data_IF_220152257192
#
_entry.id   IF_220152257192
#
_cell.length_a   1.000
_cell.length_b   1.000
_cell.length_c   1.000
_cell.angle_alpha   90.00
_cell.angle_beta   90.00
_cell.angle_gamma   90.00
#
_symmetry.space_group_name_H-M   'P 1'
#
loop_
_entity.id
_entity.type
_entity.pdbx_description
1 polymer ?
#
# COMPACT_ATOMS: atom_id res chain seq x y z
N UNK A 1 -91.32 -5.09 -8.15
CA UNK A 1 -92.01 -4.10 -7.83
C UNK A 1 -90.85 -3.10 -6.92
N UNK A 2 -89.81 -2.25 -7.49
CA UNK A 2 -89.77 -0.82 -7.92
C UNK A 2 -89.86 -0.02 -6.46
N UNK A 3 -88.42 0.62 -6.48
CA UNK A 3 -88.29 2.02 -5.87
C UNK A 3 -87.54 1.62 -4.19
N UNK A 4 -86.14 1.98 -4.82
CA UNK A 4 -85.77 2.71 -4.50
C UNK A 4 -84.37 3.11 -4.67
N UNK A 5 -83.49 3.16 -5.24
CA UNK A 5 -82.08 3.52 -5.46
C UNK A 5 -81.55 4.56 -5.90
N UNK A 6 -81.88 5.57 -5.29
CA UNK A 6 -82.24 7.06 -5.67
C UNK A 6 -81.86 8.44 -4.46
N UNK A 7 -81.51 7.76 -3.25
CA UNK A 7 -80.99 9.31 -2.19
C UNK A 7 -79.63 8.60 -1.27
N UNK A 8 -78.68 8.33 -1.93
CA UNK A 8 -77.32 8.63 -1.57
C UNK A 8 -76.18 9.01 -2.21
N UNK A 9 -76.00 10.09 -2.57
CA UNK A 9 -75.36 10.53 -3.47
C UNK A 9 -75.65 12.26 -3.22
N UNK A 10 -75.32 13.21 -1.92
CA UNK A 10 -74.76 13.94 -1.61
C UNK A 10 -74.52 14.25 -0.34
N UNK A 11 -73.18 14.38 0.18
CA UNK A 11 -72.50 14.45 1.46
C UNK A 11 -71.38 13.69 1.41
N UNK A 12 -70.17 13.69 0.18
CA UNK A 12 -68.82 13.45 0.67
C UNK A 12 -67.84 14.75 0.76
N UNK A 13 -67.90 15.34 1.90
CA UNK A 13 -66.97 16.23 2.69
C UNK A 13 -65.24 15.91 2.12
N UNK A 14 -64.97 17.16 1.57
CA UNK A 14 -63.99 17.07 0.99
C UNK A 14 -62.65 17.04 2.30
N UNK A 15 -62.17 16.04 2.76
CA UNK A 15 -60.88 15.23 3.67
C UNK A 15 -59.78 15.50 2.49
N UNK A 16 -58.97 16.67 2.37
CA UNK A 16 -57.94 16.25 1.69
C UNK A 16 -56.79 15.65 2.59
N UNK A 17 -56.44 14.78 2.65
CA UNK A 17 -55.09 14.15 3.47
C UNK A 17 -54.05 14.15 2.19
N UNK A 18 -52.98 15.21 2.41
CA UNK A 18 -51.85 15.44 2.22
C UNK A 18 -50.93 14.60 2.67
N UNK A 19 -50.97 12.85 1.64
CA UNK A 19 -49.78 12.01 1.99
C UNK A 19 -48.86 12.83 1.42
N UNK A 20 -48.06 13.10 2.49
CA UNK A 20 -46.66 13.60 2.71
C UNK A 20 -45.99 12.56 2.29
N UNK A 21 -45.89 11.34 0.93
CA UNK A 21 -44.82 10.95 0.88
C UNK A 21 -43.58 11.35 1.10
N UNK A 22 -42.73 10.98 2.49
CA UNK A 22 -41.60 11.16 2.81
C UNK A 22 -40.98 10.01 1.92
N UNK A 23 -40.04 10.57 0.70
CA UNK A 23 -39.45 9.43 0.19
C UNK A 23 -37.83 8.92 0.95
N UNK A 24 -38.63 8.25 1.95
CA UNK A 24 -37.09 7.61 2.70
C UNK A 24 -35.70 7.78 1.89
N UNK A 25 -34.91 7.82 2.37
CA UNK A 25 -33.61 7.99 0.85
C UNK A 25 -33.71 6.05 0.88
N UNK A 26 -33.65 5.60 -0.29
CA UNK A 26 -33.54 4.40 -0.89
C UNK A 26 -31.78 4.04 -0.31
N UNK A 27 -31.74 3.33 0.83
CA UNK A 27 -30.62 3.25 1.55
C UNK A 27 -29.75 2.41 0.40
N UNK A 28 -29.21 3.03 -0.42
CA UNK A 28 -28.40 2.42 -1.38
C UNK A 28 -27.61 1.18 -0.79
N UNK A 29 -28.11 -0.19 -1.43
CA UNK A 29 -27.05 -1.20 -1.37
C UNK A 29 -25.86 -1.00 -0.86
N UNK A 30 -25.00 -1.48 -0.07
CA UNK A 30 -23.72 -1.45 -0.11
C UNK A 30 -22.89 -2.38 -0.66
N UNK A 31 -21.89 -1.85 -1.51
CA UNK A 31 -21.11 -2.15 -2.72
C UNK A 31 -19.80 -2.94 -2.07
N UNK A 32 -20.53 -4.35 -1.81
CA UNK A 32 -19.47 -5.37 -1.84
C UNK A 32 -18.05 -5.21 -2.89
N UNK A 33 -16.64 -5.24 -2.31
CA UNK A 33 -15.69 -5.42 -2.64
C UNK A 33 -14.61 -6.41 -2.38
N UNK A 34 -13.63 -6.95 -3.01
CA UNK A 34 -12.76 -7.84 -2.14
C UNK A 34 -11.22 -7.45 -2.53
N UNK A 35 -10.55 -7.37 -1.12
CA UNK A 35 -10.02 -6.19 -1.19
C UNK A 35 -8.57 -7.75 -0.80
N UNK A 36 -7.19 -7.35 -1.62
CA UNK A 36 -6.09 -8.24 -1.19
C UNK A 36 -5.60 -7.31 -0.26
N UNK A 37 -4.58 -8.15 0.74
CA UNK A 37 -3.94 -7.75 1.84
C UNK A 37 -2.54 -8.35 2.08
N UNK A 38 -2.19 -7.85 3.25
CA UNK A 38 -1.66 -8.91 4.22
C UNK A 38 -1.18 -7.86 5.72
N UNK A 39 -0.71 -8.81 6.17
CA UNK A 39 0.32 -8.05 7.58
C UNK A 39 1.16 -6.80 7.56
N UNK A 40 1.33 -6.49 6.00
CA UNK A 40 2.41 -5.49 6.19
C UNK A 40 1.56 -4.17 6.30
N UNK A 41 2.34 -3.03 6.91
CA UNK A 41 1.72 -1.84 7.09
C UNK A 41 1.08 -1.31 5.89
N UNK A 42 1.26 -1.51 4.56
CA UNK A 42 1.04 -0.29 3.73
C UNK A 42 -0.47 -1.27 3.11
N UNK A 43 -1.09 -1.65 4.08
CA UNK A 43 -2.70 -2.65 4.27
C UNK A 43 -3.06 -2.06 5.38
N UNK A 44 -2.48 -1.59 6.66
CA UNK A 44 -3.05 -1.31 8.10
C UNK A 44 -4.24 0.02 7.52
N UNK A 45 -4.50 0.75 6.51
CA UNK A 45 -5.90 1.84 6.02
C UNK A 45 -6.75 0.68 6.22
N UNK A 46 -6.70 -0.04 4.99
CA UNK A 46 -7.74 -0.33 4.83
C UNK A 46 -8.16 -1.80 5.17
N UNK A 47 -7.14 -2.45 6.12
CA UNK A 47 -7.88 -3.28 7.58
C UNK A 47 -8.74 -2.76 8.70
N UNK A 48 -8.01 -1.22 8.85
CA UNK A 48 -8.21 -0.43 10.38
C UNK A 48 -10.04 -0.12 9.54
N UNK A 49 -10.22 0.35 8.66
CA UNK A 49 -11.47 1.23 7.84
C UNK A 49 -12.41 -0.52 7.32
N UNK A 50 -11.71 -1.42 7.47
CA UNK A 50 -13.08 -2.86 7.23
C UNK A 50 -13.25 -3.33 8.50
N UNK A 51 -12.49 -3.17 9.61
CA UNK A 51 -12.58 -3.34 10.99
C UNK A 51 -13.71 -2.85 11.91
N UNK A 52 -13.42 -1.12 11.39
CA UNK A 52 -14.23 -0.30 11.86
C UNK A 52 -15.71 -0.19 11.03
N UNK A 53 -16.74 1.24 11.67
CA UNK A 53 -17.47 1.55 10.51
C UNK A 53 -17.50 2.24 9.64
N UNK A 54 -16.24 2.84 9.19
CA UNK A 54 -15.48 3.73 8.17
C UNK A 54 -16.10 3.72 6.56
N UNK A 55 -15.88 2.16 6.29
CA UNK A 55 -16.25 1.74 5.20
C UNK A 55 -17.30 1.54 4.90
N UNK A 56 -18.50 0.64 6.10
CA UNK A 56 -19.57 0.62 5.88
C UNK A 56 -20.55 1.86 5.71
N UNK A 57 -20.52 3.40 6.46
CA UNK A 57 -20.37 4.74 6.85
C UNK A 57 -20.79 5.23 4.76
N UNK A 58 -19.77 4.34 4.09
CA UNK A 58 -19.38 5.13 2.86
C UNK A 58 -19.79 4.01 1.94
N UNK A 59 -20.84 2.83 2.19
CA UNK A 59 -21.51 2.40 1.63
C UNK A 59 -21.29 1.31 0.83
N UNK A 60 -19.97 0.57 1.45
CA UNK A 60 -18.88 -0.11 1.13
C UNK A 60 -18.82 -1.58 2.22
N UNK A 61 -19.03 -2.42 1.68
CA UNK A 61 -19.26 -4.21 2.45
C UNK A 61 -17.60 -4.62 1.48
N UNK A 62 -16.58 -4.25 2.26
CA UNK A 62 -15.07 -4.77 2.02
C UNK A 62 -14.80 -6.24 2.32
N UNK A 63 -14.33 -7.12 1.76
CA UNK A 63 -13.98 -8.58 2.59
C UNK A 63 -12.82 -8.66 1.75
N UNK A 64 -11.65 -8.84 3.41
CA UNK A 64 -10.45 -8.90 3.11
C UNK A 64 -9.85 -10.73 2.58
N UNK A 65 -9.04 -10.47 1.85
CA UNK A 65 -8.46 -11.71 1.13
C UNK A 65 -6.32 -11.74 1.64
N UNK A 66 -6.09 -12.43 2.93
CA UNK A 66 -4.60 -12.69 3.22
C UNK A 66 -4.10 -13.35 1.60
N UNK A 67 -2.92 -12.72 1.31
CA UNK A 67 -1.76 -12.95 0.78
C UNK A 67 -0.39 -13.54 1.44
N UNK A 68 0.01 -14.06 1.19
CA UNK A 68 1.66 -14.11 1.93
C UNK A 68 2.81 -13.52 0.96
N UNK A 69 2.53 -12.72 -0.19
CA UNK A 69 3.14 -12.61 -1.03
C UNK A 69 3.00 -11.47 -2.33
N UNK A 70 3.47 -10.47 -2.80
CA UNK A 70 2.82 -9.53 -3.58
C UNK A 70 2.54 -9.84 -5.05
N UNK A 71 3.18 -11.19 -5.10
CA UNK A 71 2.85 -11.48 -6.78
C UNK A 71 1.69 -12.53 -6.66
N UNK A 72 1.45 -13.23 -5.76
CA UNK A 72 0.27 -14.09 -5.36
C UNK A 72 -1.49 -13.05 -5.50
N UNK A 73 -1.06 -11.91 -4.79
CA UNK A 73 -1.60 -10.88 -4.73
C UNK A 73 -2.02 -10.30 -5.81
N UNK A 74 -0.95 -10.05 -6.49
CA UNK A 74 -1.26 -9.51 -7.89
C UNK A 74 -1.66 -10.40 -9.03
N UNK A 75 -1.10 -11.98 -9.02
CA UNK A 75 -2.30 -12.80 -9.52
C UNK A 75 -3.67 -12.82 -9.69
N UNK A 76 -3.89 -12.89 -8.00
CA UNK A 76 -5.48 -12.93 -7.71
C UNK A 76 -5.89 -11.60 -8.66
N UNK A 77 -5.48 -10.24 -8.55
CA UNK A 77 -6.43 -9.10 -8.96
C UNK A 77 -6.08 -9.12 -10.79
N UNK A 78 -5.09 -10.08 -11.65
CA UNK A 78 -4.90 -10.25 -12.54
C UNK A 78 -6.28 -11.09 -13.16
N UNK A 79 -6.47 -12.16 -12.34
CA UNK A 79 -7.86 -13.13 -12.44
C UNK A 79 -8.92 -12.62 -11.79
N UNK A 80 -9.17 -11.40 -12.04
CA UNK A 80 -10.12 -10.67 -11.64
C UNK A 80 -10.84 -11.49 -10.10
N UNK A 81 -10.07 -12.08 -8.64
CA UNK A 81 -10.82 -12.63 -7.78
C UNK A 81 -10.87 -11.40 -6.60
N UNK A 82 -9.86 -10.12 -7.08
CA UNK A 82 -9.89 -9.16 -5.96
C UNK A 82 -10.15 -7.98 -6.96
N UNK A 83 -10.37 -6.91 -5.99
CA UNK A 83 -11.18 -5.59 -6.99
C UNK A 83 -10.11 -4.59 -6.81
N UNK A 84 -9.57 -4.46 -5.14
CA UNK A 84 -8.64 -3.51 -4.89
C UNK A 84 -7.89 -4.09 -3.94
N UNK A 85 -6.25 -3.71 -4.11
CA UNK A 85 -5.45 -4.48 -3.53
C UNK A 85 -4.10 -3.17 -2.84
N UNK A 86 -3.42 -3.26 -1.66
CA UNK A 86 -2.65 -2.89 -1.79
C UNK A 86 -1.24 -3.57 -2.70
N UNK A 87 -0.03 -2.77 -2.81
CA UNK A 87 1.12 -3.69 -3.25
C UNK A 87 2.55 -2.77 -2.83
N UNK A 88 3.95 -3.25 -3.35
CA UNK A 88 4.85 -2.41 -3.15
C UNK A 88 5.03 -1.95 -4.56
N UNK A 89 5.53 -0.90 -5.02
CA UNK A 89 5.35 -0.11 -6.35
C UNK A 89 5.80 -1.41 -7.37
N UNK A 90 6.98 -2.12 -6.62
CA UNK A 90 8.35 -2.73 -7.58
C UNK A 90 7.64 -4.16 -8.54
N UNK A 91 6.68 -4.74 -7.39
CA UNK A 91 5.81 -5.74 -7.89
C UNK A 91 4.30 -5.16 -9.03
N UNK A 92 3.94 -3.91 -9.13
CA UNK A 92 3.57 -3.36 -10.24
C UNK A 92 3.97 -2.61 -11.02
N UNK A 93 5.09 -2.24 -10.94
CA UNK A 93 6.18 -1.95 -12.41
C UNK A 93 6.66 -3.37 -13.09
N UNK A 94 6.88 -4.32 -12.55
CA UNK A 94 6.92 -5.63 -13.05
C UNK A 94 5.77 -5.84 -14.13
N UNK A 95 4.75 -6.33 -13.61
CA UNK A 95 3.58 -6.47 -14.28
C UNK A 95 3.33 -5.31 -15.56
N UNK A 96 3.47 -3.58 -15.02
CA UNK A 96 3.44 -2.70 -16.26
C UNK A 96 3.96 -3.05 -17.11
N UNK A 97 5.73 -3.74 -16.91
CA UNK A 97 6.75 -3.95 -18.01
C UNK A 97 6.52 -5.21 -18.83
N UNK A 98 5.86 -5.95 -18.31
CA UNK A 98 4.78 -7.06 -18.99
C UNK A 98 3.99 -6.66 -19.74
N UNK A 99 3.48 -5.24 -19.70
CA UNK A 99 1.99 -4.86 -20.56
C UNK A 99 0.63 -5.01 -20.11
N UNK A 100 0.61 -5.80 -18.63
CA UNK A 100 -0.87 -5.54 -17.95
C UNK A 100 -1.23 -4.29 -17.88
N UNK A 101 -2.57 -4.46 -18.16
CA UNK A 101 -3.76 -3.47 -18.08
C UNK A 101 -4.87 -3.48 -17.16
N UNK A 102 -4.80 -4.52 -16.94
CA UNK A 102 -6.41 -5.13 -15.72
C UNK A 102 -6.23 -4.43 -14.49
N UNK A 103 -5.17 -3.46 -14.16
CA UNK A 103 -5.31 -2.50 -13.19
C UNK A 103 -4.95 -1.11 -12.98
N UNK A 104 -5.33 -0.43 -11.95
CA UNK A 104 -5.06 0.53 -12.19
C UNK A 104 -4.52 1.68 -10.92
N UNK A 105 -3.05 2.25 -10.68
CA UNK A 105 -2.80 2.70 -9.71
C UNK A 105 -3.81 4.19 -9.18
N UNK A 106 -4.13 4.68 -7.82
CA UNK A 106 -5.06 5.14 -7.36
C UNK A 106 -4.57 5.94 -6.92
N UNK A 107 -4.01 5.92 -5.53
CA UNK A 107 -3.00 5.66 -4.57
C UNK A 107 -1.52 5.64 -3.92
N UNK A 108 -1.00 6.53 -2.94
CA UNK A 108 -0.19 5.91 -1.71
C UNK A 108 -0.59 6.21 -0.63
N UNK A 109 -0.87 4.99 0.21
CA UNK A 109 -1.60 5.61 1.68
C UNK A 109 -0.38 6.26 2.82
N UNK A 110 0.82 5.86 2.20
CA UNK A 110 1.86 6.34 3.62
C UNK A 110 3.48 6.56 2.84
N UNK A 111 3.89 6.73 3.82
CA UNK A 111 5.89 6.53 3.81
C UNK A 111 6.06 6.50 4.96
N UNK A 112 6.61 4.42 4.57
CA UNK A 112 7.76 4.19 5.89
C UNK A 112 8.77 4.73 6.48
N UNK A 113 9.39 5.54 5.72
CA UNK A 113 10.98 6.04 5.61
C UNK A 113 11.81 5.19 7.01
N UNK A 114 12.75 5.19 7.05
CA UNK A 114 13.60 4.43 8.13
C UNK A 114 13.26 3.03 8.42
N UNK A 115 12.11 2.76 7.97
CA UNK A 115 11.76 1.04 8.42
C UNK A 115 12.64 -0.35 7.24
N UNK A 116 13.57 0.21 6.54
CA UNK A 116 14.06 -0.61 5.79
C UNK A 116 15.38 0.06 5.89
N UNK A 117 16.63 -0.92 5.54
CA UNK A 117 17.78 -0.68 5.48
C UNK A 117 19.02 -1.94 5.11
N UNK A 118 19.79 -1.74 5.71
CA UNK A 118 21.37 -2.46 5.45
C UNK A 118 21.97 -2.41 6.81
N UNK A 119 21.71 -3.77 7.42
CA UNK A 119 22.65 -4.13 8.89
C UNK A 119 23.52 -4.74 8.77
N UNK A 120 24.31 -4.10 9.81
CA UNK A 120 25.96 -5.05 9.42
C UNK A 120 26.74 -5.13 10.64
N UNK A 121 27.60 -6.36 10.98
CA UNK A 121 28.27 -6.58 12.07
C UNK A 121 28.95 -5.38 12.61
N UNK A 122 29.27 -5.31 13.86
CA UNK A 122 29.83 -3.96 14.77
C UNK A 122 31.55 -3.26 13.51
N UNK A 123 32.01 -4.77 12.86
CA UNK A 123 33.17 -4.33 12.53
C UNK A 123 33.10 -3.59 11.12
N UNK A 124 31.99 -3.71 10.68
CA UNK A 124 31.47 -3.19 9.13
C UNK A 124 31.12 -1.65 9.61
N UNK A 125 32.54 -0.75 8.94
CA UNK A 125 32.13 0.52 8.94
C UNK A 125 31.44 1.71 7.91
N UNK A 126 31.87 0.99 6.83
CA UNK A 126 31.15 1.76 5.28
C UNK A 126 31.02 0.88 4.12
N UNK A 127 30.47 1.27 3.41
CA UNK A 127 29.89 0.20 2.29
C UNK A 127 31.48 -0.26 1.62
N UNK A 128 32.30 0.77 1.42
CA UNK A 128 33.96 -0.51 1.06
C UNK A 128 34.01 -1.28 1.96
N UNK A 129 33.60 -1.41 3.38
CA UNK A 129 34.07 -2.96 3.78
C UNK A 129 33.28 -4.23 3.82
N UNK A 130 32.46 -3.58 2.53
CA UNK A 130 31.53 -4.75 2.20
C UNK A 130 32.06 -5.47 1.02
N UNK A 131 33.48 -5.00 0.61
CA UNK A 131 33.90 -5.90 -0.39
C UNK A 131 34.29 -7.48 0.28
N UNK A 132 34.19 -8.15 -1.01
CA UNK A 132 34.20 -9.74 -0.53
C UNK A 132 32.99 -10.34 0.36
N UNK A 133 32.00 -9.45 1.10
CA UNK A 133 31.41 -9.91 2.11
C UNK A 133 29.98 -10.82 1.69
N UNK A 134 29.40 -11.59 2.57
CA UNK A 134 27.89 -11.94 2.64
C UNK A 134 26.94 -11.05 2.47
N UNK A 135 26.23 -10.75 1.96
CA UNK A 135 25.05 -9.84 2.08
C UNK A 135 23.69 -10.45 1.64
N UNK A 136 22.94 -11.19 2.97
CA UNK A 136 21.28 -11.24 2.33
C UNK A 136 20.36 -10.34 2.70
N UNK A 137 19.64 -10.67 1.17
CA UNK A 137 18.35 -9.72 0.99
C UNK A 137 17.80 -10.83 0.14
N UNK A 138 15.93 -10.75 0.57
CA UNK A 138 15.31 -11.08 -0.79
C UNK A 138 14.95 -10.67 -1.91
N UNK A 139 15.16 -11.40 -2.96
CA UNK A 139 15.21 -10.77 -4.61
C UNK A 139 14.28 -10.00 -4.77
N UNK A 140 14.15 -8.82 -5.62
CA UNK A 140 13.38 -8.55 -6.24
C UNK A 140 12.01 -7.62 -5.27
N UNK A 141 12.59 -7.70 -4.24
CA UNK A 141 11.91 -6.74 -3.11
C UNK A 141 12.93 -4.95 -2.71
N UNK A 142 12.10 -4.36 -1.91
CA UNK A 142 12.78 -3.38 -1.90
C UNK A 142 13.99 -2.83 -1.20
N UNK A 143 14.13 -3.83 -0.44
CA UNK A 143 15.86 -3.90 0.11
C UNK A 143 16.74 -4.32 -1.14
N UNK A 144 16.43 -4.95 -1.94
CA UNK A 144 17.21 -5.69 -2.96
C UNK A 144 17.37 -4.65 -3.62
N UNK A 145 16.65 -3.71 -3.95
CA UNK A 145 16.64 -2.60 -4.79
C UNK A 145 17.58 -1.16 -4.56
N UNK A 146 17.26 -1.36 -2.98
CA UNK A 146 17.50 -0.54 -1.87
C UNK A 146 19.47 -0.47 -1.80
N UNK A 147 19.63 -1.64 -1.90
CA UNK A 147 21.19 -2.37 -1.52
C UNK A 147 21.71 -2.10 -2.87
N UNK A 148 21.10 -2.95 -4.43
CA UNK A 148 21.93 -2.52 -5.20
C UNK A 148 22.14 -1.01 -5.73
N UNK A 149 21.66 -0.08 -5.74
CA UNK A 149 21.50 1.48 -5.50
C UNK A 149 22.73 2.27 -5.05
N UNK A 150 22.54 1.77 -3.09
CA UNK A 150 23.72 2.37 -2.80
C UNK A 150 25.16 1.47 -2.68
N UNK A 151 25.15 0.28 -3.50
CA UNK A 151 26.25 -0.48 -3.95
C UNK A 151 26.86 0.65 -5.30
N UNK A 152 25.94 0.66 -6.25
CA UNK A 152 26.31 1.46 -7.23
C UNK A 152 26.38 2.97 -6.97
N UNK A 153 25.95 3.34 -6.18
CA UNK A 153 26.57 5.00 -5.70
C UNK A 153 27.98 4.97 -4.80
N UNK A 154 28.41 3.87 -4.48
CA UNK A 154 29.54 3.35 -3.32
C UNK A 154 30.57 2.86 -4.88
N UNK A 155 29.91 3.12 -6.03
CA UNK A 155 31.03 2.46 -7.68
C UNK A 155 30.91 0.68 -7.22
N UNK A 156 30.74 0.07 -6.57
CA UNK A 156 30.99 -1.06 -6.18
C UNK A 156 29.82 -2.23 -7.32
N UNK A 157 30.29 -2.98 -8.10
CA UNK A 157 29.62 -3.82 -8.74
C UNK A 157 28.83 -5.35 -7.72
N UNK A 158 27.79 -5.39 -7.56
CA UNK A 158 27.32 -6.20 -7.00
C UNK A 158 27.35 -7.56 -7.23
N UNK A 159 27.82 -7.39 -8.72
CA UNK A 159 28.22 -8.93 -8.90
C UNK A 159 29.93 -9.74 -9.10
N UNK A 160 30.16 -8.68 -8.53
CA UNK A 160 31.56 -8.90 -8.27
C UNK A 160 32.68 -8.43 -6.70
N UNK A 161 31.95 -7.04 -6.72
CA UNK A 161 32.83 -6.78 -5.18
C UNK A 161 31.85 -7.37 -3.73
N UNK A 162 30.92 -7.90 -4.30
CA UNK A 162 30.17 -8.52 -2.83
C UNK A 162 29.27 -9.82 -3.53
N UNK A 163 28.96 -10.47 -1.91
CA UNK A 163 28.33 -11.75 -2.51
C UNK A 163 26.66 -11.77 -1.86
N UNK A 164 25.69 -11.70 -2.55
CA UNK A 164 24.72 -11.68 -2.54
C UNK A 164 23.77 -12.61 -2.69
N UNK A 165 23.76 -12.96 -1.06
CA UNK A 165 22.37 -14.18 -1.13
C UNK A 165 21.19 -14.08 -0.67
N UNK A 166 20.12 -14.86 -1.69
CA UNK A 166 19.16 -14.58 -1.93
C UNK A 166 18.57 -15.55 -0.64
N UNK A 167 17.49 -14.93 0.76
CA UNK A 167 17.30 -15.49 1.41
C UNK A 167 15.82 -15.01 1.86
N UNK A 168 14.47 -15.88 1.76
CA UNK A 168 13.25 -15.35 2.83
C UNK A 168 13.53 -14.09 3.47
N UNK A 169 12.88 -13.43 3.74
CA UNK A 169 12.38 -12.42 4.78
C UNK A 169 12.59 -13.40 6.27
N UNK A 170 12.18 -14.35 6.10
CA UNK A 170 11.77 -14.55 7.70
C UNK A 170 13.20 -15.82 8.04
N UNK A 171 14.05 -16.05 7.06
CA UNK A 171 15.19 -16.18 7.36
C UNK A 171 16.38 -15.56 7.45
N UNK A 172 16.77 -14.44 7.13
CA UNK A 172 17.31 -13.32 7.33
C UNK A 172 18.32 -13.04 8.54
N UNK A 173 16.87 -13.22 9.59
CA UNK A 173 17.51 -13.03 11.03
C UNK A 173 17.97 -14.04 11.59
N UNK A 174 17.73 -15.71 11.13
CA UNK A 174 18.95 -16.35 12.08
C UNK A 174 20.34 -16.91 10.60
N UNK A 175 19.88 -16.59 9.72
CA UNK A 175 21.50 -16.12 8.85
C UNK A 175 22.47 -15.32 9.46
N UNK A 176 21.22 -14.13 9.22
CA UNK A 176 22.86 -12.89 10.56
C UNK A 176 22.93 -13.28 11.68
N UNK A 177 22.38 -13.50 12.59
CA UNK A 177 22.71 -14.15 14.13
C UNK A 177 23.83 -15.42 13.94
N UNK A 178 23.51 -16.49 13.10
CA UNK A 178 24.30 -17.27 12.31
C UNK A 178 26.03 -17.00 12.12
N UNK A 179 26.22 -16.07 11.54
CA UNK A 179 27.25 -15.55 10.91
C UNK A 179 27.44 -15.93 9.29
N UNK A 180 26.38 -16.39 8.82
CA UNK A 180 26.37 -17.58 7.87
C UNK A 180 26.04 -15.98 6.76
N UNK A 181 25.59 -15.17 6.77
CA UNK A 181 25.93 -13.53 6.16
C UNK A 181 26.26 -12.38 7.16
N UNK A 182 27.33 -11.66 6.59
CA UNK A 182 27.80 -10.08 7.38
C UNK A 182 26.95 -9.35 7.10
N UNK A 183 26.08 -8.86 6.49
CA UNK A 183 25.40 -7.91 6.49
C UNK A 183 23.92 -8.16 5.83
N UNK A 184 22.45 -7.74 5.95
CA UNK A 184 21.43 -8.12 6.00
C UNK A 184 20.71 -6.70 5.49
N UNK A 185 20.11 -6.92 4.30
CA UNK A 185 19.59 -5.90 4.13
C UNK A 185 17.91 -6.22 3.68
N UNK A 186 16.89 -5.26 4.66
CA UNK A 186 15.58 -6.05 5.30
C UNK A 186 14.74 -4.77 5.75
N UNK A 187 13.53 -4.86 5.88
CA UNK A 187 12.42 -4.26 6.37
C UNK A 187 11.52 -4.71 7.38
N UNK A 188 11.16 -4.08 8.14
CA UNK A 188 10.11 -4.32 9.51
C UNK A 188 9.53 -5.28 9.33
N UNK A 189 9.23 -6.75 9.89
CA UNK A 189 9.79 -6.21 11.78
C UNK A 189 10.97 -6.87 11.32
N UNK A 190 11.59 -8.08 10.32
CA UNK A 190 12.44 -8.38 9.93
C UNK A 190 13.88 -7.53 10.35
N UNK A 191 13.99 -6.50 9.95
CA UNK A 191 14.69 -5.18 10.38
C UNK A 191 15.54 -4.62 11.64
N UNK A 192 14.07 -4.19 12.63
CA UNK A 192 13.74 -4.19 13.45
C UNK A 192 14.57 -5.45 14.68
N UNK A 193 14.36 -6.73 14.28
CA UNK A 193 14.79 -7.73 15.44
C UNK A 193 16.35 -7.83 14.95
N UNK A 194 16.55 -7.72 13.88
CA UNK A 194 18.03 -7.91 13.63
C UNK A 194 18.73 -6.16 13.99
N UNK A 195 18.06 -5.44 13.74
CA UNK A 195 18.73 -4.09 14.35
C UNK A 195 18.37 -4.37 16.26
N UNK A 196 18.26 -4.84 17.13
CA UNK A 196 18.23 -5.17 18.18
C UNK A 196 18.94 -6.29 18.63
N UNK A 197 19.57 -6.67 17.86
CA UNK A 197 20.85 -7.92 17.86
C UNK A 197 21.84 -7.28 18.72
N UNK A 198 22.70 -7.61 19.53
CA UNK A 198 24.16 -7.32 20.09
C UNK A 198 24.78 -7.34 18.72
N UNK A 199 25.92 -5.97 19.21
CA UNK A 199 26.89 -5.84 17.84
C UNK A 199 26.16 -5.98 16.64
N UNK A 200 25.36 -5.10 16.46
CA UNK A 200 24.62 -4.86 14.92
C UNK A 200 24.39 -3.26 15.08
N UNK A 201 25.10 -2.98 13.69
CA UNK A 201 24.45 -1.79 13.70
C UNK A 201 24.38 -1.35 12.37
N UNK A 202 23.06 -0.22 12.18
CA UNK A 202 22.59 0.09 11.09
C UNK A 202 23.54 1.09 10.41
N UNK A 203 24.05 0.48 9.32
CA UNK A 203 24.98 1.04 8.09
C UNK A 203 24.11 2.50 7.14
N UNK A 204 23.09 2.06 6.82
CA UNK A 204 22.43 3.15 6.31
C UNK A 204 20.47 2.72 6.40
N UNK A 205 19.80 3.15 5.88
CA UNK A 205 18.32 3.09 5.96
C UNK A 205 17.96 3.94 4.71
N UNK A 206 16.51 3.84 4.18
CA UNK A 206 15.68 3.61 2.90
C UNK A 206 16.18 5.69 2.22
N UNK A 207 16.53 6.39 3.28
CA UNK A 207 16.43 7.41 3.23
C UNK A 207 18.14 7.78 2.28
N UNK A 208 18.59 6.67 2.37
CA UNK A 208 20.39 6.76 1.70
C UNK A 208 19.74 6.25 0.06
N UNK A 209 18.36 6.10 -0.68
CA UNK A 209 18.17 5.79 -1.60
C UNK A 209 18.54 7.00 -2.28
N UNK A 210 18.44 6.88 -3.80
CA UNK A 210 19.00 8.18 -4.46
C UNK A 210 18.19 8.81 -5.04
N UNK A 211 16.81 8.06 -4.91
CA UNK A 211 15.72 9.08 -5.38
C UNK A 211 14.54 9.67 -4.14
N UNK A 212 14.93 8.87 -2.68
CA UNK A 212 14.29 9.71 -1.51
C UNK A 212 14.61 11.00 -1.58
N UNK A 213 15.81 11.67 -1.96
CA UNK A 213 16.45 13.32 -1.37
C UNK A 213 15.78 14.04 -2.62
N UNK A 214 15.18 13.92 -3.61
CA UNK A 214 14.25 14.44 -4.73
C UNK A 214 12.94 14.12 -4.44
N UNK A 215 12.57 13.04 -4.70
CA UNK A 215 11.04 12.79 -4.67
C UNK A 215 10.48 12.25 -3.49
N UNK A 216 11.56 12.25 -2.39
CA UNK A 216 10.58 11.59 -1.65
C UNK A 216 10.05 10.16 -1.62
N UNK A 217 11.03 9.13 -2.20
CA UNK A 217 10.42 8.04 -2.81
C UNK A 217 11.18 6.77 -1.88
N UNK A 218 10.95 5.86 -1.19
CA UNK A 218 11.34 4.91 -0.53
C UNK A 218 11.66 3.78 -1.90
N UNK A 219 12.33 2.97 -1.60
CA UNK A 219 13.03 1.79 -2.74
C UNK A 219 11.94 0.98 -3.18
N UNK A 220 10.96 0.68 -2.49
CA UNK A 220 9.45 0.35 -2.90
C UNK A 220 8.11 0.61 -1.95
N UNK A 221 8.26 2.33 -2.44
CA UNK A 221 6.86 2.58 -1.94
C UNK A 221 5.57 2.27 -1.60
N UNK A 222 4.57 1.80 -1.03
CA UNK A 222 3.41 1.28 -0.89
C UNK A 222 2.18 1.72 -2.08
N UNK A 223 1.91 1.02 -3.08
CA UNK A 223 0.81 1.86 -4.06
C UNK A 223 -0.60 1.02 -3.79
N UNK A 224 -1.90 1.85 -3.59
CA UNK A 224 -3.16 1.41 -3.96
C UNK A 224 -3.53 1.39 -5.08
N UNK A 225 -4.23 0.39 -5.76
CA UNK A 225 -4.39 -0.21 -7.01
C UNK A 225 -5.79 -0.28 -7.07
N UNK A 226 -6.87 -0.48 -8.16
CA UNK A 226 -8.34 -0.84 -8.50
C UNK A 226 -7.99 -1.82 -10.18
N UNK A 227 -8.86 -2.97 -9.86
CA UNK A 227 -8.79 -3.58 -11.11
C UNK A 227 -9.73 -2.67 -11.86
N UNK A 228 -8.93 -2.33 -13.28
CA UNK A 228 -9.92 -1.45 -14.62
C UNK A 228 -11.57 -1.86 -14.57
N UNK A 229 -11.80 -3.31 -14.71
CA UNK A 229 -13.10 -3.86 -15.17
C UNK A 229 -13.82 -3.22 -13.68
N UNK A 230 -13.63 -3.81 -12.03
CA UNK A 230 -13.92 -3.04 -10.67
C UNK A 230 -14.66 -1.89 -11.00
N UNK A 231 -13.13 -1.20 -11.22
CA UNK A 231 -13.56 0.48 -11.51
C UNK A 231 -14.48 1.31 -12.29
N UNK A 232 -14.58 0.67 -13.79
CA UNK A 232 -15.35 0.74 -14.64
C UNK A 232 -17.07 0.50 -14.30
N UNK A 233 -17.39 -0.29 -13.57
CA UNK A 233 -18.43 -0.90 -13.43
C UNK A 233 -18.89 0.00 -12.00
N UNK A 234 -18.39 0.22 -11.32
CA UNK A 234 -18.59 0.70 -10.05
C UNK A 234 -17.64 2.30 -10.08
N UNK A 235 -17.87 3.03 -10.64
CA UNK A 235 -17.05 4.18 -10.83
C UNK A 235 -17.04 5.40 -9.38
N UNK A 236 -17.79 5.37 -8.60
CA UNK A 236 -17.86 6.11 -7.64
C UNK A 236 -16.72 5.05 -5.93
N UNK A 237 -17.19 4.12 -6.10
CA UNK A 237 -16.38 3.10 -5.07
C UNK A 237 -15.19 3.38 -4.85
N UNK A 238 -14.32 3.62 -5.87
CA UNK A 238 -12.35 3.34 -5.71
C UNK A 238 -12.34 4.59 -4.95
N UNK A 239 -13.33 5.86 -5.42
CA UNK A 239 -13.03 7.21 -4.41
C UNK A 239 -13.90 7.32 -3.18
N UNK A 240 -14.86 6.95 -2.69
CA UNK A 240 -15.41 6.30 -1.37
C UNK A 240 -14.44 5.60 -0.84
N UNK A 241 -13.79 4.16 -1.35
CA UNK A 241 -12.67 3.49 -0.59
C UNK A 241 -11.54 4.67 -0.52
N UNK A 242 -11.07 5.26 -0.73
CA UNK A 242 -9.89 6.52 -0.46
C UNK A 242 -9.88 7.25 0.21
N UNK A 243 -11.53 7.40 0.46
CA UNK A 243 -11.86 8.49 1.30
C UNK A 243 -12.08 7.89 3.01
N UNK A 244 -12.37 6.46 2.66
CA UNK A 244 -12.03 5.36 3.95
C UNK A 244 -10.45 5.45 4.50
N UNK A 245 -10.03 5.18 3.31
CA UNK A 245 -8.14 5.16 3.71
C UNK A 245 -7.80 6.52 4.25
N UNK A 246 -8.05 7.68 3.76
CA UNK A 246 -7.90 8.55 4.49
C UNK A 246 -8.04 8.92 5.90
N UNK A 247 -9.31 8.43 6.51
CA UNK A 247 -10.29 8.60 7.99
C UNK A 247 -8.71 7.24 8.76
N UNK A 248 -9.08 6.51 8.08
CA UNK A 248 -8.01 5.44 9.06
C UNK A 248 -6.96 5.62 8.96
N UNK A 249 -5.84 6.67 8.00
CA UNK A 249 -5.20 7.27 8.43
C UNK A 249 -4.57 8.42 9.26
N UNK A 250 -6.24 9.00 9.45
CA UNK A 250 -6.36 10.05 10.19
C UNK A 250 -6.07 9.44 11.72
N UNK A 251 -6.95 8.58 11.80
CA UNK A 251 -7.20 7.20 13.23
C UNK A 251 -5.46 6.87 13.81
N UNK A 252 -4.63 6.39 12.56
CA UNK A 252 -4.20 5.56 13.28
C UNK A 252 -2.42 7.09 13.65
N UNK A 253 -3.00 8.58 13.08
CA UNK A 253 -1.88 9.67 13.24
C UNK A 253 -2.14 10.10 14.38
N UNK A 254 -3.53 10.34 14.91
CA UNK A 254 -3.49 11.31 16.18
C UNK A 254 -4.58 10.43 17.10
N UNK A 255 -5.05 9.21 16.53
CA UNK A 255 -5.76 8.37 17.80
C UNK A 255 -5.15 6.70 17.83
N UNK A 256 -3.73 6.69 18.05
CA UNK A 256 -2.69 4.92 17.29
C UNK A 256 -2.97 4.21 18.32
N UNK A 257 -3.14 4.33 19.76
CA UNK A 257 -3.72 3.50 21.01
C UNK A 257 -5.47 3.02 20.54
N UNK A 258 -6.15 3.89 19.82
CA UNK A 258 -7.22 2.85 19.45
C UNK A 258 -6.93 2.34 18.14
N UNK A 259 -6.25 2.63 17.22
CA UNK A 259 -5.68 1.74 16.21
C UNK A 259 -4.92 0.61 16.86
N UNK A 260 -4.30 0.62 17.36
CA UNK A 260 -3.11 -0.20 17.77
C UNK A 260 -4.09 -1.62 17.68
N UNK A 261 -4.85 -1.66 18.97
CA UNK A 261 -5.45 -3.02 19.12
C UNK A 261 -6.40 -3.85 18.02
N UNK A 262 -6.90 -2.92 17.47
CA UNK A 262 -7.43 -3.73 15.62
C UNK A 262 -6.23 -4.10 14.65
N UNK A 263 -5.18 -3.28 14.52
CA UNK A 263 -4.21 -3.86 14.00
C UNK A 263 -3.84 -5.29 14.14
N UNK A 264 -3.29 -5.07 15.89
CA UNK A 264 -2.74 -6.54 16.36
C UNK A 264 -3.50 -7.66 15.77
N UNK A 265 -5.05 -7.26 15.68
CA UNK A 265 -5.31 -9.23 15.08
C UNK A 265 -5.15 -9.15 13.94
N UNK A 266 -4.90 -8.52 12.86
CA UNK A 266 -3.53 -8.66 11.74
C UNK A 266 -2.64 -9.37 11.68
N UNK A 267 -1.60 -8.56 12.22
CA UNK A 267 0.02 -8.69 12.63
C UNK A 267 0.55 -9.76 13.93
N UNK A 268 -0.05 -9.97 14.51
CA UNK A 268 0.23 -10.66 15.73
C UNK A 268 1.02 -9.86 16.60
N UNK A 269 1.90 -8.78 16.52
CA UNK A 269 2.63 -8.05 17.05
C UNK A 269 2.39 -7.28 18.82
N UNK A 270 3.35 -7.12 19.54
CA UNK A 270 3.21 -6.83 20.70
C UNK A 270 2.17 -4.94 20.35
N UNK A 271 1.73 -4.85 21.22
CA UNK A 271 1.56 -3.06 21.76
C UNK A 271 2.54 -2.37 21.44
N UNK A 272 3.63 -2.54 22.00
CA UNK A 272 4.55 -1.89 22.11
C UNK A 272 5.16 -1.67 20.89
N UNK A 273 5.20 -2.73 19.88
CA UNK A 273 5.74 -3.00 18.48
C UNK A 273 4.84 -2.60 17.21
N UNK A 274 3.66 -2.43 18.18
CA UNK A 274 2.44 -1.75 17.02
C UNK A 274 2.59 -0.72 17.00
N UNK A 275 2.20 -0.18 18.22
CA UNK A 275 2.29 1.68 18.19
C UNK A 275 3.76 2.34 17.92
N UNK A 276 5.09 1.37 17.92
CA UNK A 276 6.36 2.08 17.67
C UNK A 276 6.07 2.13 16.43
N UNK A 277 5.61 1.29 15.21
CA UNK A 277 5.17 1.35 13.65
C UNK A 277 4.37 2.19 13.90
N UNK A 278 3.01 2.45 13.90
CA UNK A 278 2.06 3.67 14.13
C UNK A 278 2.66 5.25 13.67
N UNK A 279 3.78 5.39 14.42
CA UNK A 279 4.29 6.40 15.54
C UNK A 279 5.33 7.01 14.32
N UNK A 280 6.40 5.79 13.59
CA UNK A 280 7.31 5.84 12.78
C UNK A 280 7.06 6.19 11.58
N UNK A 281 5.62 5.97 10.94
CA UNK A 281 5.55 5.99 9.63
C UNK A 281 4.25 7.18 9.69
N UNK A 282 4.93 7.81 8.27
CA UNK A 282 4.10 9.16 7.98
C UNK A 282 3.01 7.90 7.08
N UNK A 283 1.40 8.56 7.81
CA UNK A 283 0.05 7.94 7.35
C UNK A 283 -0.47 9.35 6.23
N UNK A 284 -0.33 9.70 5.04
CA UNK A 284 -1.10 10.44 4.15
C UNK A 284 -2.74 10.94 4.67
N UNK A 285 -2.93 12.21 4.67
CA UNK A 285 -4.36 12.26 4.56
C UNK A 285 -4.70 12.73 3.00
N UNK A 286 -6.10 12.53 2.81
CA UNK A 286 -6.49 12.97 1.32
C UNK A 286 -6.35 13.71 0.77
N UNK A 287 -5.23 15.21 0.98
CA UNK A 287 -4.61 16.79 0.38
C UNK A 287 -3.36 15.85 -0.06
N UNK A 288 -2.74 15.59 1.14
CA UNK A 288 -1.02 14.64 0.51
C UNK A 288 -1.20 13.68 -0.07
N UNK A 289 -1.65 12.57 -0.48
CA UNK A 289 -2.26 11.64 -1.31
C UNK A 289 -2.45 12.68 -2.43
N UNK A 290 -3.43 13.55 -3.11
CA UNK A 290 -3.68 14.01 -3.90
C UNK A 290 -2.50 14.85 -4.40
N UNK A 291 -1.94 15.91 -3.59
CA UNK A 291 -0.68 16.74 -4.42
C UNK A 291 0.55 15.50 -4.31
N UNK A 292 0.33 13.98 -4.04
CA UNK A 292 1.13 13.49 -4.54
C UNK A 292 1.58 13.01 -6.15
N UNK A 293 0.19 12.79 -6.57
CA UNK A 293 -0.05 11.87 -7.64
C UNK A 293 -0.65 13.43 -8.95
N UNK A 294 -1.09 14.00 -7.87
CA UNK A 294 -1.47 15.66 -9.12
C UNK A 294 -0.45 16.76 -8.92
N UNK A 295 -0.06 16.53 -10.01
CA UNK A 295 1.02 18.31 -10.49
C UNK A 295 0.57 19.78 -10.43
N UNK A 296 0.85 20.91 -10.87
CA UNK A 296 0.35 21.85 -11.21
C UNK A 296 0.54 22.21 -12.74
N UNK A 297 -0.44 22.60 -13.22
CA UNK A 297 -0.66 22.73 -14.35
C UNK A 297 -1.34 21.28 -15.42
N UNK A 298 -1.57 20.69 -14.77
CA UNK A 298 -2.26 19.04 -15.39
C UNK A 298 -0.74 18.50 -15.72
N UNK A 299 0.49 18.55 -15.06
CA UNK A 299 1.69 17.31 -15.01
C UNK A 299 1.39 16.64 -14.22
N UNK A 300 2.01 15.55 -13.85
CA UNK A 300 2.14 14.71 -12.98
C UNK A 300 2.45 14.70 -11.48
N UNK A 301 1.88 14.45 -10.06
CA UNK A 301 2.50 14.91 -9.21
C UNK A 301 3.87 14.17 -9.42
N UNK A 302 5.00 14.71 -7.92
CA UNK A 302 5.92 14.31 -7.64
C UNK A 302 6.24 13.05 -7.42
N UNK A 303 5.15 11.90 -6.52
CA UNK A 303 5.12 10.66 -6.43
C UNK A 303 5.13 9.62 -7.96
N UNK A 304 4.52 10.22 -8.93
CA UNK A 304 4.23 10.00 -10.18
C UNK A 304 5.86 9.50 -10.96
N UNK A 305 6.19 10.99 -10.58
CA UNK A 305 7.97 11.60 -11.73
C UNK A 305 8.73 10.43 -11.22
N UNK A 306 8.68 10.11 -9.61
CA UNK A 306 9.55 9.39 -8.40
C UNK A 306 9.82 8.03 -8.90
N UNK A 307 8.02 7.87 -9.16
CA UNK A 307 8.11 6.28 -9.43
C UNK A 307 8.07 5.85 -10.77
N UNK A 308 8.27 6.87 -11.98
CA UNK A 308 9.08 6.93 -13.47
C UNK A 308 10.63 6.79 -13.26
N UNK A 309 11.68 7.46 -12.27
CA UNK A 309 12.81 7.33 -12.54
C UNK A 309 12.69 6.10 -11.69
N UNK A 310 11.83 5.57 -10.60
CA UNK A 310 12.23 3.97 -10.21
C UNK A 310 12.41 3.23 -11.12
N UNK A 311 11.05 3.14 -12.08
CA UNK A 311 11.27 2.32 -13.25
C UNK A 311 12.12 2.03 -14.50
N UNK A 312 12.82 3.02 -14.33
CA UNK A 312 13.93 3.67 -15.21
C UNK A 312 15.24 2.65 -14.64
N UNK A 313 15.35 3.02 -13.45
CA UNK A 313 16.23 2.54 -12.59
C UNK A 313 16.27 1.00 -12.63
N UNK A 314 15.10 0.38 -12.46
CA UNK A 314 15.16 -1.01 -12.29
C UNK A 314 15.28 -1.68 -13.54
N UNK A 315 15.21 -1.17 -14.90
CA UNK A 315 15.66 -1.40 -16.18
C UNK A 315 17.07 -1.48 -15.96
N UNK A 316 17.62 -0.23 -15.90
CA UNK A 316 19.19 -0.30 -14.93
C UNK A 316 20.13 -1.74 -14.11
N UNK A 317 19.01 -1.62 -13.13
CA UNK A 317 19.48 -2.81 -12.52
C UNK A 317 19.04 -4.12 -12.80
N UNK A 318 18.65 -4.19 -13.95
CA UNK A 318 18.23 -5.53 -14.55
C UNK A 318 16.98 -6.04 -13.85
N UNK A 319 16.22 -5.55 -13.37
CA UNK A 319 15.15 -6.39 -12.69
C UNK A 319 13.90 -6.22 -13.47
N UNK A 320 13.89 -5.56 -14.33
CA UNK A 320 12.52 -5.41 -15.33
C UNK A 320 13.64 -5.18 -16.18
N UNK A 321 13.20 -5.51 -17.84
CA UNK A 321 13.50 -5.69 -19.32
C UNK A 321 12.69 -4.22 -19.93
N UNK A 322 12.13 -3.93 -19.53
CA UNK A 322 12.05 -2.20 -19.90
C UNK A 322 11.16 -1.50 -19.18
N UNK A 323 11.03 -0.25 -19.35
CA UNK A 323 10.58 0.78 -18.76
C UNK A 323 8.98 1.32 -18.87
N UNK A 324 8.12 0.94 -18.21
CA UNK A 324 7.06 1.55 -18.75
C UNK A 324 6.68 3.01 -18.65
N UNK A 325 5.79 2.93 -19.40
CA UNK A 325 5.04 4.83 -19.22
C UNK A 325 4.15 5.05 -17.79
N UNK A 326 4.86 4.61 -16.97
CA UNK A 326 4.12 4.79 -16.05
C UNK A 326 2.65 5.67 -15.58
N UNK A 327 2.63 7.17 -15.87
CA UNK A 327 1.36 7.79 -16.08
C UNK A 327 0.43 6.88 -17.21
N UNK A 328 0.50 6.26 -17.52
CA UNK A 328 -0.79 5.26 -18.18
C UNK A 328 -1.62 4.42 -17.38
N UNK A 329 -1.17 4.08 -16.45
CA UNK A 329 -1.52 2.99 -14.72
C UNK A 329 -2.32 3.96 -14.37
N UNK A 330 -1.95 5.84 -14.10
CA UNK A 330 -2.32 6.37 -12.78
C UNK A 330 -3.79 7.00 -13.19
N UNK A 331 -4.69 6.53 -12.20
CA UNK A 331 -5.84 7.53 -12.15
C UNK A 331 -5.89 8.38 -10.93
N UNK A 332 -5.63 9.29 -11.03
CA UNK A 332 -6.03 10.46 -9.86
C UNK A 332 -6.97 10.89 -10.30
N UNK A 333 -7.83 10.68 -10.58
CA UNK A 333 -9.46 11.33 -10.72
C UNK A 333 -10.48 11.01 -9.50
N UNK A 334 -9.62 9.76 -8.40
CA UNK A 334 -10.23 9.06 -7.59
C UNK A 334 -10.06 10.24 -6.32
N UNK A 335 -8.71 11.05 -6.29
CA UNK A 335 -8.24 11.63 -5.10
C UNK A 335 -8.85 12.81 -5.22
#
# INVERSE_FOLDING_TARGET
MSTNRRRFLKQASWIGVAAATGMAPLARAATTLNYGGSAWLGHYAAYLAMKTDIFTKLGIDCRWQSFSTSSARMAAVMAGNIDLAGTGVVSALALMASGAKQFQLISTPNNFGKSEGLLVHAGVKSLADLEGKKIGVTYASSSHVLLLDVLRQANMDPSKDVSIINLPATELLAAYRGNQIDAAAAWTPTFDRIKALPDTKLLLDDSSFSLYKQYQLTPGPDVLLVRTAFANAHPDVPKAFLQGIAQANDMMTHDPEKAAPILMTLTNLSQEEQLAILKQTQWYSHDQQKALFVGSGGKPGPFVDGVQKLSDMLVDLKQIDQSPKVANWIKATYL
#
